data_IF_326028733968
#
_entry.id   IF_326028733968
#
_cell.length_a   1.000
_cell.length_b   1.000
_cell.length_c   1.000
_cell.angle_alpha   90.00
_cell.angle_beta   90.00
_cell.angle_gamma   90.00
#
_symmetry.space_group_name_H-M   'P 1'
#
loop_
_entity.id
_entity.type
_entity.pdbx_description
1 polymer ?
#
# COMPACT_ATOMS: atom_id res chain seq x y z
N UNK A 1 -10.38 -28.71 7.99
CA UNK A 1 -9.38 -28.44 8.39
C UNK A 1 -8.30 -27.31 7.19
N UNK A 2 -7.59 -26.56 7.90
CA UNK A 2 -7.01 -25.44 7.04
C UNK A 2 -5.27 -26.24 6.57
N UNK A 3 -5.03 -25.94 5.25
CA UNK A 3 -4.20 -27.00 4.10
C UNK A 3 -2.91 -26.21 5.34
N UNK A 4 -1.76 -26.54 4.82
CA UNK A 4 -0.32 -26.58 4.90
C UNK A 4 0.06 -25.32 4.77
N UNK A 5 -0.70 -24.65 3.41
CA UNK A 5 -0.51 -23.36 2.92
C UNK A 5 -1.40 -22.08 3.84
N UNK A 6 -2.39 -22.63 4.32
CA UNK A 6 -3.04 -21.35 5.65
C UNK A 6 -2.33 -21.62 6.48
N UNK A 7 -1.34 -22.76 7.09
CA UNK A 7 -0.95 -22.55 8.59
C UNK A 7 0.44 -21.94 8.53
N UNK A 8 1.32 -22.23 7.27
CA UNK A 8 2.29 -21.10 7.22
C UNK A 8 1.78 -19.90 7.05
N UNK A 9 0.98 -19.52 6.49
CA UNK A 9 0.75 -18.00 5.78
C UNK A 9 0.05 -17.73 7.38
N UNK A 10 -0.86 -17.97 8.20
CA UNK A 10 -1.45 -17.51 9.71
C UNK A 10 -0.11 -17.39 10.57
N UNK A 11 1.04 -18.27 10.35
CA UNK A 11 1.81 -18.28 11.24
C UNK A 11 3.20 -16.83 10.77
N UNK A 12 3.10 -16.87 9.91
CA UNK A 12 3.85 -15.64 9.46
C UNK A 12 2.95 -14.69 9.77
N UNK A 13 1.99 -14.41 9.81
CA UNK A 13 1.27 -13.18 9.80
C UNK A 13 1.06 -13.18 11.69
N UNK A 14 1.10 -14.24 12.56
CA UNK A 14 1.12 -13.99 13.61
C UNK A 14 2.30 -13.75 14.60
N UNK A 15 3.86 -14.13 13.28
CA UNK A 15 5.09 -13.75 14.03
C UNK A 15 5.36 -12.25 14.11
N UNK A 16 4.25 -11.53 13.45
CA UNK A 16 4.56 -9.75 13.23
C UNK A 16 3.45 -9.12 14.39
N UNK A 17 4.29 -8.34 15.34
CA UNK A 17 3.99 -7.81 16.61
C UNK A 17 3.18 -6.33 16.03
N UNK A 18 1.95 -6.15 16.49
CA UNK A 18 1.47 -4.75 16.34
C UNK A 18 1.25 -4.12 17.95
N UNK A 19 1.91 -3.46 17.90
CA UNK A 19 1.83 -2.50 19.25
C UNK A 19 0.11 -1.61 19.55
N UNK A 20 0.09 -1.13 20.60
CA UNK A 20 -1.15 -0.54 21.15
C UNK A 20 -1.66 0.59 20.20
N UNK A 21 -1.18 1.10 19.38
CA UNK A 21 -1.77 2.17 18.37
C UNK A 21 -2.41 1.23 17.38
N UNK A 22 -1.18 0.98 16.63
CA UNK A 22 -1.78 -0.20 15.40
C UNK A 22 -3.24 -1.47 16.00
N UNK A 23 -3.31 -2.02 16.97
CA UNK A 23 -4.24 -2.11 17.39
C UNK A 23 -5.34 -1.77 17.48
N UNK A 24 -5.36 -0.74 17.57
CA UNK A 24 -6.35 0.43 17.85
C UNK A 24 -7.12 1.04 16.75
N UNK A 25 -5.97 1.69 15.79
CA UNK A 25 -6.34 1.79 14.57
C UNK A 25 -7.17 0.85 13.36
N UNK A 26 -6.43 -0.80 13.70
CA UNK A 26 -7.08 -1.36 13.43
C UNK A 26 -8.82 -2.20 13.59
N UNK A 27 -8.82 -2.04 14.99
CA UNK A 27 -10.45 -2.02 15.34
C UNK A 27 -11.31 -0.82 14.54
N UNK A 28 -10.52 0.34 14.76
CA UNK A 28 -11.09 1.89 13.92
C UNK A 28 -11.66 1.23 12.67
N UNK A 29 -10.57 1.14 11.74
CA UNK A 29 -10.54 0.17 10.14
C UNK A 29 -11.44 -0.59 10.00
N UNK A 30 -11.79 -1.75 11.18
CA UNK A 30 -12.95 -2.41 10.85
C UNK A 30 -14.32 -1.68 11.46
N UNK A 31 -14.66 -0.73 12.26
CA UNK A 31 -15.77 -0.06 12.48
C UNK A 31 -16.29 0.99 11.38
N UNK A 32 -14.98 0.90 10.50
CA UNK A 32 -15.59 2.18 9.38
C UNK A 32 -15.48 1.59 7.85
N UNK A 33 -15.17 -0.72 8.37
CA UNK A 33 -15.49 -0.86 7.27
C UNK A 33 -14.59 -0.64 5.73
N UNK A 34 -13.16 0.14 6.47
CA UNK A 34 -11.73 -0.52 6.14
C UNK A 34 -11.30 -1.81 6.23
N UNK A 35 -10.73 -2.53 4.93
CA UNK A 35 -9.66 -3.45 4.99
C UNK A 35 -8.37 -2.92 5.15
N UNK A 36 -7.74 -3.14 6.94
CA UNK A 36 -6.84 -2.67 6.93
C UNK A 36 -5.75 -4.06 6.68
N UNK A 37 -4.41 -3.38 5.89
CA UNK A 37 -3.55 -4.48 5.62
C UNK A 37 -2.97 -5.67 6.41
N UNK A 38 -2.48 -6.67 6.46
CA UNK A 38 -2.08 -7.54 7.76
C UNK A 38 -0.71 -7.02 8.07
N UNK A 39 -0.29 -7.65 9.59
CA UNK A 39 0.57 -7.34 9.75
C UNK A 39 1.88 -7.59 9.33
N UNK A 40 2.21 -8.74 8.15
CA UNK A 40 3.20 -9.21 7.20
C UNK A 40 3.56 -8.12 6.51
N UNK A 41 2.07 -7.24 5.51
CA UNK A 41 2.51 -6.36 4.31
C UNK A 41 3.07 -5.35 5.39
N UNK A 42 2.01 -4.84 6.56
CA UNK A 42 2.82 -3.90 7.22
C UNK A 42 4.06 -3.71 7.37
N UNK A 43 5.05 -4.46 7.93
CA UNK A 43 6.21 -4.62 8.34
C UNK A 43 7.10 -4.86 6.98
N UNK A 44 6.57 -5.22 6.06
CA UNK A 44 7.49 -5.15 4.80
C UNK A 44 7.38 -3.78 4.08
N UNK A 45 6.34 -3.35 4.22
CA UNK A 45 6.84 -1.49 3.88
C UNK A 45 7.53 -0.61 4.65
N UNK A 46 7.66 -0.93 6.17
CA UNK A 46 8.45 -0.63 6.70
C UNK A 46 9.97 -0.93 6.64
N UNK A 47 10.21 -1.87 6.63
CA UNK A 47 11.24 -2.56 5.93
C UNK A 47 11.52 -1.70 4.44
N UNK A 48 10.89 -1.81 3.77
CA UNK A 48 10.79 -0.66 1.88
C UNK A 48 11.71 0.64 2.47
N UNK A 49 10.67 0.93 3.40
CA UNK A 49 11.25 2.74 3.30
C UNK A 49 12.08 2.87 4.32
N UNK A 50 12.63 1.99 5.38
CA UNK A 50 14.35 2.24 5.96
C UNK A 50 15.20 1.12 5.36
N UNK A 51 15.16 0.21 4.30
CA UNK A 51 15.99 -0.15 3.22
C UNK A 51 16.30 1.14 1.94
N UNK A 52 15.41 1.79 1.78
CA UNK A 52 15.22 3.18 0.82
C UNK A 52 15.93 4.50 1.77
N UNK A 53 16.04 4.51 2.79
CA UNK A 53 15.91 5.54 3.74
C UNK A 53 15.03 6.85 3.30
N UNK A 54 13.76 6.35 3.42
CA UNK A 54 12.66 7.07 2.32
C UNK A 54 12.66 8.10 3.01
N UNK A 55 12.58 9.72 2.33
CA UNK A 55 11.86 10.38 2.59
C UNK A 55 10.53 10.94 2.27
N UNK A 56 10.27 10.70 0.50
CA UNK A 56 9.02 10.99 0.17
C UNK A 56 8.19 9.79 -0.41
N UNK A 57 7.49 9.63 0.47
CA UNK A 57 6.43 8.65 0.19
C UNK A 57 5.00 9.20 -0.20
N UNK A 58 4.16 8.16 -1.36
CA UNK A 58 2.76 8.42 -2.02
C UNK A 58 2.14 6.73 -1.57
N UNK A 59 1.03 7.25 -0.75
CA UNK A 59 -0.62 6.12 -0.69
C UNK A 59 -1.64 6.18 -1.30
N UNK A 60 -1.67 5.34 -1.99
CA UNK A 60 -2.95 5.65 -2.29
C UNK A 60 -4.19 4.39 -1.76
N UNK A 61 -5.25 5.00 -0.90
CA UNK A 61 -5.91 4.23 -0.06
C UNK A 61 -5.08 4.70 1.14
N UNK A 62 -6.00 5.10 1.76
CA UNK A 62 -5.42 5.70 3.50
C UNK A 62 -6.21 4.52 4.54
N UNK A 63 -7.34 4.56 4.10
CA UNK A 63 -8.01 3.69 5.31
C UNK A 63 -7.87 4.64 6.58
N UNK A 64 -7.61 3.26 8.02
CA UNK A 64 -7.76 4.13 9.04
C UNK A 64 -6.29 4.24 9.54
N UNK A 65 -5.28 4.42 8.58
CA UNK A 65 -3.94 5.27 8.83
C UNK A 65 -2.90 3.83 9.59
N UNK A 66 -3.28 2.61 9.24
CA UNK A 66 -2.48 1.28 9.39
C UNK A 66 -1.76 1.19 8.69
N UNK A 67 -1.13 0.88 7.29
CA UNK A 67 -0.62 1.01 6.65
C UNK A 67 0.53 2.59 6.41
N UNK A 68 -0.01 3.37 6.70
CA UNK A 68 0.37 4.67 6.72
C UNK A 68 1.67 4.86 7.76
N UNK A 69 0.96 4.45 9.22
CA UNK A 69 1.51 3.62 10.54
C UNK A 69 3.07 3.39 10.47
N UNK A 70 2.89 1.59 9.61
CA UNK A 70 4.04 1.01 9.34
C UNK A 70 5.10 1.80 8.39
N UNK A 71 4.18 2.69 7.24
CA UNK A 71 5.23 3.54 6.39
C UNK A 71 5.97 4.56 6.49
N UNK A 72 5.50 5.15 7.74
CA UNK A 72 6.34 5.81 8.40
C UNK A 72 6.98 5.57 9.69
N UNK A 73 7.10 4.88 10.06
CA UNK A 73 7.96 3.74 11.47
C UNK A 73 8.90 3.54 10.32
N UNK A 74 9.72 3.14 9.32
CA UNK A 74 10.52 2.72 8.73
C UNK A 74 11.22 3.97 7.92
N UNK A 75 10.27 5.08 7.37
CA UNK A 75 11.12 6.32 6.97
C UNK A 75 12.14 7.65 7.53
N UNK A 76 12.47 8.00 6.81
CA UNK A 76 13.61 9.05 8.24
C UNK A 76 12.58 9.71 8.67
N UNK A 77 13.42 10.37 10.16
CA UNK A 77 12.07 11.56 10.31
C UNK A 77 12.01 12.96 10.06
N UNK A 78 12.85 13.36 8.87
CA UNK A 78 12.82 14.39 8.50
C UNK A 78 11.58 13.78 6.72
N UNK A 79 11.26 12.32 6.80
CA UNK A 79 10.24 12.23 5.68
C UNK A 79 8.85 12.37 5.66
N UNK A 80 8.30 12.68 4.94
CA UNK A 80 6.93 13.14 4.56
C UNK A 80 6.00 11.82 4.18
N UNK A 81 5.10 11.40 4.42
CA UNK A 81 4.10 10.75 3.82
C UNK A 81 2.77 11.34 3.14
N UNK A 82 2.98 11.39 1.64
CA UNK A 82 1.48 12.02 1.11
C UNK A 82 0.57 10.60 1.07
N UNK A 83 -0.31 10.61 1.35
CA UNK A 83 -1.73 9.80 2.02
C UNK A 83 -3.20 10.41 1.23
N UNK A 84 -4.18 9.39 0.40
CA UNK A 84 -4.85 10.02 -0.30
C UNK A 84 -6.14 8.86 -0.29
N UNK A 85 -7.29 9.72 0.43
CA UNK A 85 -8.40 8.52 0.30
C UNK A 85 -9.81 9.60 -0.35
N UNK A 86 -10.67 8.99 -0.57
CA UNK A 86 -11.97 9.02 -1.11
C UNK A 86 -12.93 9.54 0.18
N UNK A 87 -12.55 8.73 1.31
CA UNK A 87 -13.43 8.98 2.26
C UNK A 87 -12.82 9.61 3.85
N UNK A 88 -13.58 11.09 4.09
CA UNK A 88 -13.74 11.66 4.62
C UNK A 88 -12.91 11.22 6.11
N UNK A 89 -14.20 10.31 6.63
CA UNK A 89 -13.92 9.27 7.78
C UNK A 89 -12.77 8.57 8.25
N UNK A 90 -11.93 7.96 6.54
CA UNK A 90 -11.04 7.46 6.95
C UNK A 90 -9.61 8.43 7.06
N UNK A 91 -9.54 9.16 6.80
CA UNK A 91 -8.58 10.91 6.71
C UNK A 91 -8.64 10.92 8.32
N UNK A 92 -9.57 10.98 8.71
CA UNK A 92 -10.08 11.51 10.44
C UNK A 92 -9.64 10.38 11.39
N UNK A 93 -9.85 9.19 11.05
CA UNK A 93 -9.11 7.97 11.84
C UNK A 93 -7.75 8.05 11.64
N UNK A 94 -7.01 7.95 10.74
CA UNK A 94 -6.18 7.86 10.17
C UNK A 94 -5.22 8.93 10.52
N UNK A 95 -6.08 10.24 10.72
CA UNK A 95 -5.44 11.25 11.67
C UNK A 95 -4.91 11.26 13.11
N UNK A 96 -6.01 10.58 13.84
CA UNK A 96 -6.39 9.90 15.04
C UNK A 96 -4.81 9.09 15.08
N UNK A 97 -4.70 8.28 14.21
CA UNK A 97 -3.55 7.07 14.66
C UNK A 97 -2.52 8.02 14.62
N UNK A 98 -1.85 8.83 13.81
CA UNK A 98 -0.94 9.44 13.33
C UNK A 98 -0.39 10.01 15.08
N UNK A 99 -1.27 11.28 15.37
CA UNK A 99 -1.42 11.58 16.38
C UNK A 99 -1.23 10.78 17.35
N UNK A 100 -1.89 9.31 18.14
CA UNK A 100 -1.59 8.55 18.97
C UNK A 100 -0.27 7.94 18.87
N UNK A 101 0.38 7.66 17.69
CA UNK A 101 1.70 7.01 18.02
C UNK A 101 3.30 8.23 17.74
N UNK A 102 2.42 9.83 18.01
CA UNK A 102 3.48 10.75 18.26
C UNK A 102 4.01 11.26 17.17
N UNK A 103 3.73 10.88 16.08
CA UNK A 103 3.86 11.22 14.59
C UNK A 103 3.62 13.04 14.26
N UNK A 104 4.88 13.83 14.37
CA UNK A 104 4.64 15.24 13.68
C UNK A 104 3.62 15.74 13.18
N UNK A 105 2.43 16.48 12.53
CA UNK A 105 1.53 16.98 11.62
C UNK A 105 2.65 17.12 10.41
N UNK A 106 3.88 17.99 10.47
CA UNK A 106 4.74 17.72 9.14
C UNK A 106 5.22 16.63 8.42
N UNK A 107 4.59 15.30 9.18
CA UNK A 107 5.41 14.76 8.94
C UNK A 107 3.87 13.53 7.49
N UNK A 108 3.02 14.39 7.73
CA UNK A 108 1.74 13.33 7.24
C UNK A 108 1.04 14.79 5.95
N UNK A 109 0.67 14.22 5.05
CA UNK A 109 0.14 15.08 3.98
C UNK A 109 -0.90 14.36 3.76
N UNK A 110 -2.30 14.60 4.50
CA UNK A 110 -3.48 14.06 4.13
C UNK A 110 -4.24 14.71 3.28
N UNK A 111 -4.56 14.01 2.01
CA UNK A 111 -5.44 14.31 1.06
C UNK A 111 -6.59 13.95 0.79
N UNK A 112 -7.64 14.58 1.05
CA UNK A 112 -9.19 14.18 0.69
C UNK A 112 -9.39 14.34 -0.79
N UNK A 113 -9.71 13.51 -1.44
CA UNK A 113 -10.37 13.69 -2.71
C UNK A 113 -10.23 12.18 -3.33
N UNK A 114 -9.94 12.14 -5.07
CA UNK A 114 -9.73 11.12 -5.82
C UNK A 114 -8.51 10.89 -6.11
N UNK A 115 -7.55 9.77 -6.32
CA UNK A 115 -6.46 9.49 -6.49
C UNK A 115 -5.95 10.20 -8.19
N UNK A 116 -6.86 9.88 -8.76
CA UNK A 116 -6.50 10.34 -10.23
C UNK A 116 -6.82 11.40 -10.81
N UNK A 117 -7.29 12.73 -9.66
CA UNK A 117 -6.93 13.79 -9.78
C UNK A 117 -5.64 14.61 -8.65
N UNK A 118 -5.38 13.84 -8.08
CA UNK A 118 -4.53 14.65 -7.35
C UNK A 118 -2.78 14.02 -7.71
N UNK A 119 -2.87 12.57 -8.45
CA UNK A 119 -1.63 12.43 -8.33
C UNK A 119 -0.97 13.24 -9.94
N UNK A 120 -1.66 13.78 -10.81
CA UNK A 120 -1.24 14.52 -11.93
C UNK A 120 -0.30 15.76 -11.55
N UNK A 121 -0.60 15.76 -10.35
CA UNK A 121 -0.58 17.17 -9.58
C UNK A 121 1.29 17.07 -8.96
N UNK A 122 1.24 15.96 -8.84
CA UNK A 122 2.51 15.25 -7.73
C UNK A 122 3.63 15.51 -8.89
N UNK A 123 5.22 15.62 -8.49
CA UNK A 123 6.35 15.67 -9.30
C UNK A 123 6.51 14.62 -9.69
N UNK A 124 7.27 14.10 -10.63
CA UNK A 124 8.01 13.23 -11.37
C UNK A 124 9.17 13.10 -11.08
N UNK A 125 9.48 12.03 -10.75
CA UNK A 125 10.87 11.32 -10.00
C UNK A 125 11.37 11.71 -8.90
N UNK A 126 10.44 11.85 -8.37
CA UNK A 126 11.00 12.79 -6.19
C UNK A 126 10.19 11.75 -5.79
N UNK A 127 9.66 10.75 -5.47
CA UNK A 127 9.30 9.58 -4.67
C UNK A 127 10.16 8.45 -4.57
N UNK A 128 10.09 7.75 -3.07
CA UNK A 128 11.10 6.57 -2.95
C UNK A 128 10.17 5.81 -2.82
N UNK A 129 9.33 5.73 -2.36
CA UNK A 129 7.92 4.34 -2.66
C UNK A 129 6.41 4.89 -2.74
N UNK A 130 5.86 4.43 -3.98
CA UNK A 130 4.62 4.46 -4.07
C UNK A 130 3.83 3.31 -3.26
N UNK A 131 2.50 3.21 -2.45
CA UNK A 131 1.89 2.21 -2.31
C UNK A 131 0.79 2.43 -2.92
N UNK A 132 -0.37 1.26 -3.26
CA UNK A 132 -1.13 1.28 -3.56
C UNK A 132 -2.01 0.35 -3.15
N UNK A 133 -2.77 0.77 -2.65
CA UNK A 133 -4.61 -0.01 -1.58
C UNK A 133 -5.91 0.65 -2.02
N UNK A 134 -6.13 0.78 -2.95
CA UNK A 134 -7.46 1.62 -3.39
C UNK A 134 -7.84 1.04 -4.29
N UNK A 135 -8.68 0.98 -5.07
CA UNK A 135 -9.98 0.31 -5.57
C UNK A 135 -9.36 -0.20 -7.00
N UNK A 136 -9.31 -1.51 -6.68
CA UNK A 136 -8.51 -2.27 -8.24
C UNK A 136 -9.29 -2.18 -9.38
N UNK A 137 -9.99 -1.45 -9.57
CA UNK A 137 -10.55 -1.33 -10.98
C UNK A 137 -9.57 -0.02 -11.73
N UNK A 138 -8.92 0.77 -11.06
CA UNK A 138 -8.31 1.90 -11.24
C UNK A 138 -6.78 1.65 -11.09
N UNK A 139 -6.40 0.04 -10.81
CA UNK A 139 -5.17 -0.43 -10.20
C UNK A 139 -3.96 0.38 -11.71
N UNK A 140 -4.63 -0.01 -12.97
CA UNK A 140 -3.50 0.39 -14.52
C UNK A 140 -3.25 2.04 -14.22
N UNK A 141 -4.09 2.70 -13.81
CA UNK A 141 -3.95 4.43 -13.91
C UNK A 141 -2.64 4.78 -13.03
N UNK A 142 -3.29 3.43 -11.71
CA UNK A 142 -2.41 3.93 -10.57
C UNK A 142 -0.61 3.41 -10.93
N UNK A 143 -0.71 2.58 -11.53
CA UNK A 143 0.45 1.85 -11.80
C UNK A 143 1.45 2.81 -12.63
N UNK A 144 0.54 3.22 -13.26
CA UNK A 144 0.99 4.69 -14.65
C UNK A 144 1.53 5.43 -13.98
N UNK A 145 0.83 6.28 -12.99
CA UNK A 145 1.10 7.52 -12.12
C UNK A 145 2.43 7.14 -11.36
N UNK A 146 2.48 6.05 -10.79
CA UNK A 146 3.54 5.42 -9.57
C UNK A 146 4.63 4.90 -10.47
N UNK A 147 4.67 5.00 -11.29
CA UNK A 147 6.04 4.48 -12.01
C UNK A 147 6.18 5.58 -12.90
N UNK A 148 5.73 7.12 -13.18
CA UNK A 148 6.02 8.20 -12.94
C UNK A 148 6.82 9.14 -11.58
N UNK A 149 5.98 8.60 -11.12
CA UNK A 149 6.42 9.39 -9.67
C UNK A 149 7.52 9.00 -8.82
N UNK A 150 7.78 7.73 -9.47
CA UNK A 150 8.88 6.93 -8.68
C UNK A 150 10.21 7.50 -8.95
N UNK A 151 11.61 7.91 -8.28
CA UNK A 151 12.98 8.23 -9.06
C UNK A 151 13.36 6.75 -9.13
N UNK A 152 14.41 7.05 -9.94
CA UNK A 152 15.90 5.67 -9.78
C UNK A 152 15.63 5.05 -8.67
N UNK A 153 15.65 3.76 -8.75
CA UNK A 153 15.70 2.94 -7.40
C UNK A 153 14.67 3.26 -6.61
N UNK A 154 13.46 3.82 -6.87
CA UNK A 154 12.20 3.65 -5.95
C UNK A 154 11.35 2.70 -6.05
N UNK A 155 10.12 2.49 -5.41
CA UNK A 155 9.63 1.26 -5.15
C UNK A 155 8.42 1.16 -4.94
N UNK A 156 7.70 0.66 -6.07
CA UNK A 156 6.40 0.53 -6.30
C UNK A 156 5.38 -0.48 -5.61
N UNK A 157 4.36 -0.61 -4.45
CA UNK A 157 3.87 -2.00 -4.11
C UNK A 157 2.20 -2.00 -4.15
N UNK A 158 2.17 -2.66 -5.18
CA UNK A 158 0.61 -3.00 -5.43
C UNK A 158 -0.12 -4.12 -4.48
N UNK A 159 -1.07 -3.68 -3.61
CA UNK A 159 -1.83 -5.03 -2.96
C UNK A 159 -2.84 -5.06 -3.72
N UNK A 160 -3.33 -5.98 -3.63
CA UNK A 160 -4.78 -7.12 -3.57
C UNK A 160 -4.29 -7.69 -4.50
N UNK A 161 -3.37 -8.18 -5.41
CA UNK A 161 -2.85 -8.45 -7.12
C UNK A 161 -3.41 -9.90 -7.25
N UNK A 162 -3.87 -11.07 -6.06
CA UNK A 162 -4.15 -11.87 -6.43
C UNK A 162 -5.82 -12.05 -6.02
N UNK A 163 -6.81 -11.09 -5.12
CA UNK A 163 -8.18 -10.55 -5.30
C UNK A 163 -8.79 -12.03 -5.43
N UNK A 164 -8.29 -12.59 -3.55
CA UNK A 164 -8.92 -13.94 -2.66
C UNK A 164 -8.78 -14.97 -3.60
N UNK A 165 -7.72 -15.25 -4.69
CA UNK A 165 -7.20 -16.43 -5.54
C UNK A 165 -7.90 -16.31 -7.10
N UNK A 166 -9.08 -15.06 -7.07
CA UNK A 166 -9.56 -14.69 -8.50
C UNK A 166 -9.02 -14.36 -10.01
N UNK A 167 -7.81 -14.11 -9.21
CA UNK A 167 -6.51 -13.46 -10.69
C UNK A 167 -6.02 -14.51 -11.23
N UNK A 168 -5.28 -15.80 -10.76
CA UNK A 168 -4.67 -17.06 -11.19
C UNK A 168 -6.04 -18.04 -11.62
N UNK A 169 -7.37 -17.31 -11.08
CA UNK A 169 -8.28 -18.29 -11.75
C UNK A 169 -8.39 -17.93 -13.23
N UNK A 170 -8.28 -18.70 -14.40
CA UNK A 170 -8.76 -18.31 -15.90
C UNK A 170 -10.55 -17.93 -16.22
N UNK A 171 -11.07 -18.83 -15.17
CA UNK A 171 -12.87 -18.73 -15.31
C UNK A 171 -13.19 -17.58 -15.16
N UNK A 172 -12.35 -16.68 -14.09
CA UNK A 172 -12.91 -15.78 -13.56
C UNK A 172 -12.60 -14.02 -14.66
N UNK A 173 -13.80 -13.70 -14.85
CA UNK A 173 -13.89 -12.38 -16.12
C UNK A 173 -14.40 -11.43 -15.71
N UNK A 174 -15.07 -11.01 -14.26
CA UNK A 174 -15.38 -10.28 -13.79
C UNK A 174 -14.63 -8.68 -14.30
N UNK A 175 -14.71 -7.30 -14.34
CA UNK A 175 -14.09 -6.26 -14.58
C UNK A 175 -12.76 -6.10 -13.58
N UNK A 176 -13.33 -6.00 -12.65
CA UNK A 176 -11.98 -5.89 -11.17
C UNK A 176 -10.85 -7.08 -11.73
N UNK A 177 -11.46 -8.23 -11.60
CA UNK A 177 -10.25 -9.65 -12.05
C UNK A 177 -9.58 -8.61 -13.28
N UNK A 178 -9.94 -8.59 -14.20
CA UNK A 178 -9.34 -7.93 -15.54
C UNK A 178 -8.83 -6.65 -15.26
N UNK A 179 -9.62 -5.41 -14.67
CA UNK A 179 -8.20 -4.97 -14.51
C UNK A 179 -7.02 -4.79 -13.48
N UNK A 180 -7.31 -5.51 -12.75
CA UNK A 180 -5.98 -6.46 -11.59
C UNK A 180 -4.89 -6.85 -12.61
N UNK A 181 -5.46 -7.90 -13.50
CA UNK A 181 -4.55 -8.80 -14.76
C UNK A 181 -3.65 -7.96 -15.52
N UNK A 182 -4.56 -6.87 -15.68
CA UNK A 182 -4.38 -5.82 -16.64
C UNK A 182 -2.32 -5.13 -16.03
N UNK A 183 -3.26 -4.00 -14.79
CA UNK A 183 -2.33 -3.79 -13.76
C UNK A 183 -0.95 -5.00 -14.01
N UNK A 184 -0.91 -5.83 -13.38
CA UNK A 184 0.31 -6.93 -13.18
C UNK A 184 0.61 -7.24 -14.33
N UNK A 185 -0.10 -7.41 -15.85
CA UNK A 185 1.04 -7.80 -16.68
C UNK A 185 1.48 -6.20 -17.03
N UNK A 186 1.32 -5.14 -17.06
CA UNK A 186 1.28 -3.98 -17.20
C UNK A 186 3.21 -3.58 -16.05
N UNK A 187 3.12 -3.94 -14.81
CA UNK A 187 4.55 -3.61 -14.80
C UNK A 187 5.40 -5.05 -14.89
N UNK A 188 4.61 -6.68 -15.07
CA UNK A 188 5.54 -7.64 -15.78
C UNK A 188 6.69 -6.93 -17.21
N UNK A 189 5.78 -5.94 -17.86
CA UNK A 189 6.08 -5.60 -19.42
C UNK A 189 6.93 -4.29 -19.40
N UNK A 190 7.16 -4.14 -18.15
CA UNK A 190 7.46 -2.34 -17.97
C UNK A 190 8.98 -2.65 -17.95
N UNK A 191 9.84 -2.21 -19.24
CA UNK A 191 11.39 -2.73 -18.72
C UNK A 191 11.84 -1.79 -18.00
N UNK A 192 11.35 -0.48 -17.70
CA UNK A 192 12.04 0.34 -16.30
C UNK A 192 11.74 -0.65 -14.79
N UNK A 193 11.22 -1.61 -14.70
CA UNK A 193 10.93 -1.81 -13.70
C UNK A 193 11.69 -3.90 -13.64
N UNK A 194 11.78 -3.98 -12.12
CA UNK A 194 12.11 -5.66 -11.65
C UNK A 194 11.25 -5.85 -10.77
N UNK A 195 10.42 -6.82 -11.03
CA UNK A 195 9.19 -7.24 -9.91
C UNK A 195 9.49 -8.94 -9.74
N UNK A 196 8.51 -8.54 -8.82
CA UNK A 196 8.31 -9.94 -8.07
C UNK A 196 6.86 -9.60 -7.71
N UNK A 197 6.02 -11.23 -7.44
CA UNK A 197 4.60 -11.20 -7.09
C UNK A 197 5.01 -11.85 -5.87
N UNK A 198 4.18 -11.23 -4.69
CA UNK A 198 4.81 -12.06 -3.45
C UNK A 198 3.11 -13.03 -2.93
N UNK A 199 2.96 -13.63 -2.73
CA UNK A 199 1.69 -14.88 -1.93
C UNK A 199 1.36 -13.87 -0.42
N UNK A 200 1.51 -12.43 -0.34
CA UNK A 200 1.71 -11.61 0.96
C UNK A 200 0.19 -10.87 1.06
N UNK A 201 -0.76 -11.33 2.31
CA UNK A 201 -1.64 -10.51 1.72
C UNK A 201 -2.99 -10.99 1.40
N UNK A 202 -3.56 -10.62 0.35
CA UNK A 202 -4.02 -10.95 -0.96
C UNK A 202 -3.05 -10.69 -2.06
N UNK A 203 -1.89 -11.18 -2.00
CA UNK A 203 -1.31 -10.74 -2.99
C UNK A 203 -0.76 -9.29 -3.42
N UNK A 204 1.15 -9.60 -3.26
CA UNK A 204 1.76 -8.30 -2.98
C UNK A 204 2.83 -8.25 -4.15
N UNK A 205 2.32 -7.14 -5.37
CA UNK A 205 3.20 -7.20 -6.45
C UNK A 205 4.31 -6.09 -5.99
N UNK A 206 5.73 -6.27 -5.93
CA UNK A 206 6.74 -5.24 -5.11
C UNK A 206 7.80 -5.01 -6.66
N UNK A 207 7.47 -3.87 -7.06
CA UNK A 207 8.80 -3.41 -8.31
C UNK A 207 9.38 -2.16 -7.77
N UNK A 208 11.07 -2.37 -8.40
CA UNK A 208 11.59 -1.60 -8.22
C UNK A 208 12.03 -0.41 -10.11
N UNK A 209 11.59 0.87 -9.50
CA UNK A 209 11.77 1.44 -10.88
C UNK A 209 14.17 1.42 -11.15
N UNK A 210 14.45 1.14 -12.01
CA UNK A 210 15.73 1.12 -12.66
C UNK A 210 16.27 2.79 -12.92
#
# INVERSE_FOLDING_TARGET
>A
VPTNAEKMLSYAEESTQEDEVLVAARERAIDLGAAPVPPSVGSLLSIFTQMLGAKTVVEIGTGAGISGLWLLDGMRDDGVLTTIDTEPEHQRAAKQAFRAAGIAPSRTRLINGWALDVLPRLADEAYDLVFVDASPVDHLHFVQESVRLLRPGGVLVLHNALLGGRVPDSNQRDATTVAVRAAARAIAEDERLTTVLLPLGDGLICASRM
#
